data_IF_835817265863
#
_entry.id   IF_835817265863
#
_cell.length_a   1.000
_cell.length_b   1.000
_cell.length_c   1.000
_cell.angle_alpha   90.00
_cell.angle_beta   90.00
_cell.angle_gamma   90.00
#
_symmetry.space_group_name_H-M   'P 1'
#
loop_
_entity.id
_entity.type
_entity.pdbx_description
1 polymer ?
#
# COMPACT_ATOMS: atom_id res chain seq x y z
N UNK A 1 -4.76 27.81 84.40
CA UNK A 1 -3.21 26.89 84.64
C UNK A 1 -2.53 26.69 83.42
N UNK A 2 -1.48 27.37 83.68
CA UNK A 2 0.73 27.20 83.88
C UNK A 2 0.64 25.89 83.41
N UNK A 3 1.39 26.03 82.43
CA UNK A 3 2.87 26.14 82.22
C UNK A 3 3.70 24.73 82.55
N UNK A 4 4.76 24.73 81.19
CA UNK A 4 5.70 24.21 81.33
C UNK A 4 6.49 23.57 80.06
N UNK A 5 6.58 23.95 79.12
CA UNK A 5 8.32 24.39 79.29
C UNK A 5 9.51 23.26 79.16
N UNK A 6 10.72 23.24 78.37
CA UNK A 6 11.82 22.65 78.32
C UNK A 6 11.90 21.32 77.29
N UNK A 7 12.43 21.08 76.49
CA UNK A 7 14.00 21.31 76.09
C UNK A 7 14.11 20.96 74.88
N UNK A 8 15.09 21.32 74.05
CA UNK A 8 15.80 21.26 72.59
C UNK A 8 17.34 20.41 72.93
N UNK A 9 17.75 19.36 72.59
CA UNK A 9 19.53 19.85 72.18
C UNK A 9 19.87 19.57 70.67
N UNK A 10 20.42 21.06 70.79
CA UNK A 10 21.30 21.33 69.50
C UNK A 10 22.09 20.23 69.13
N UNK A 11 22.57 19.79 67.99
CA UNK A 11 24.12 19.46 68.24
C UNK A 11 24.39 19.48 67.05
N UNK A 12 24.84 20.49 67.15
CA UNK A 12 25.86 21.21 65.87
C UNK A 12 27.16 20.31 66.21
N UNK A 13 27.27 19.36 64.88
CA UNK A 13 28.42 18.42 64.51
C UNK A 13 29.13 18.85 63.67
N UNK A 14 30.10 19.35 63.60
CA UNK A 14 31.51 20.04 63.28
C UNK A 14 31.33 19.32 61.35
N UNK A 15 31.43 20.53 60.98
CA UNK A 15 32.00 20.61 59.12
C UNK A 15 33.51 20.79 59.38
N UNK A 16 33.98 19.27 58.32
CA UNK A 16 35.35 19.16 58.14
C UNK A 16 35.64 19.27 56.76
N UNK A 17 35.85 19.83 56.00
CA UNK A 17 35.97 20.37 54.58
C UNK A 17 37.29 19.83 54.16
N UNK A 18 37.27 18.75 54.09
CA UNK A 18 39.05 17.98 52.91
C UNK A 18 38.53 18.38 51.50
N UNK A 19 38.61 19.27 51.34
CA UNK A 19 39.21 19.62 49.54
C UNK A 19 40.33 18.93 49.31
N UNK A 20 39.45 17.51 48.51
CA UNK A 20 40.47 17.26 46.99
C UNK A 20 41.81 17.13 46.78
N UNK A 21 42.31 16.24 46.56
CA UNK A 21 42.47 16.16 44.71
C UNK A 21 42.31 15.10 44.23
N UNK A 22 41.98 16.00 42.82
CA UNK A 22 41.09 14.83 42.13
C UNK A 22 41.95 14.55 41.49
N UNK A 23 41.88 12.92 41.01
CA UNK A 23 42.40 12.34 39.70
C UNK A 23 41.39 11.49 39.10
N UNK A 24 41.52 12.05 37.82
CA UNK A 24 40.69 10.43 36.59
C UNK A 24 39.56 10.05 36.77
N UNK A 25 38.53 10.66 36.29
CA UNK A 25 37.49 9.87 35.89
C UNK A 25 38.00 8.22 35.33
N UNK A 26 37.98 7.18 35.76
CA UNK A 26 37.93 5.60 35.43
C UNK A 26 36.96 5.26 34.82
N UNK A 27 36.48 5.00 33.67
CA UNK A 27 35.30 4.22 33.20
C UNK A 27 34.83 2.81 34.25
N UNK A 28 34.02 3.11 34.81
CA UNK A 28 32.63 2.19 35.50
C UNK A 28 32.09 1.98 34.54
N UNK A 29 32.45 0.81 33.76
CA UNK A 29 31.85 0.01 32.61
C UNK A 29 30.52 0.11 33.64
N UNK A 30 29.40 0.60 33.08
CA UNK A 30 27.61 0.38 33.03
C UNK A 30 27.47 -0.59 32.54
N UNK A 31 27.91 -2.17 32.57
CA UNK A 31 27.58 -3.07 32.08
C UNK A 31 26.11 -3.40 31.90
N UNK A 32 25.32 -3.67 30.98
CA UNK A 32 23.86 -3.96 30.32
C UNK A 32 23.25 -4.36 31.27
N UNK A 33 22.28 -3.71 31.94
CA UNK A 33 21.35 -3.81 32.18
C UNK A 33 20.23 -4.51 31.09
N UNK A 34 20.00 -6.01 30.45
CA UNK A 34 19.38 -6.06 30.16
C UNK A 34 17.65 -6.10 30.35
N UNK A 35 16.86 -4.92 30.22
CA UNK A 35 15.62 -4.76 30.34
C UNK A 35 14.99 -5.26 29.18
N UNK A 36 14.71 -6.91 29.89
CA UNK A 36 13.97 -7.86 28.95
C UNK A 36 12.86 -7.51 27.79
N UNK A 37 12.74 -8.21 26.74
CA UNK A 37 11.54 -8.07 25.40
C UNK A 37 10.45 -7.60 25.40
N UNK A 38 10.07 -6.27 26.24
CA UNK A 38 8.83 -6.25 26.67
C UNK A 38 8.55 -4.61 26.44
N UNK A 39 10.06 -3.65 25.87
CA UNK A 39 10.68 -2.61 25.59
C UNK A 39 10.01 -2.53 24.11
N UNK A 40 8.72 -2.24 23.79
CA UNK A 40 8.32 -1.81 22.39
C UNK A 40 9.19 -1.32 21.41
N UNK A 41 9.89 -2.42 20.79
CA UNK A 41 10.80 -1.80 19.61
C UNK A 41 9.78 -0.90 18.58
N UNK A 42 10.94 0.54 19.03
CA UNK A 42 10.13 2.13 18.77
C UNK A 42 10.35 2.09 17.22
N UNK A 43 10.00 1.65 16.40
CA UNK A 43 8.86 2.19 15.32
C UNK A 43 10.03 2.82 14.28
N UNK A 44 11.36 2.84 14.41
CA UNK A 44 11.73 3.32 13.23
C UNK A 44 11.14 3.17 11.55
N UNK A 45 10.33 3.95 11.44
CA UNK A 45 9.82 3.78 10.21
C UNK A 45 10.70 4.30 8.62
N UNK A 46 10.56 3.90 7.91
CA UNK A 46 12.12 3.87 6.99
C UNK A 46 12.02 4.67 6.04
N UNK A 47 13.32 5.42 5.22
CA UNK A 47 13.21 6.48 4.43
C UNK A 47 12.25 6.59 3.77
N UNK A 48 10.85 8.06 3.81
CA UNK A 48 10.34 8.06 2.56
C UNK A 48 8.69 7.22 3.67
N UNK A 49 9.08 7.08 4.44
CA UNK A 49 7.66 6.59 5.48
C UNK A 49 7.49 7.85 6.86
N UNK A 50 6.27 7.85 7.19
CA UNK A 50 6.14 8.19 8.91
C UNK A 50 5.38 7.34 9.44
N UNK A 51 5.38 7.58 11.10
CA UNK A 51 4.42 6.89 11.40
C UNK A 51 3.55 7.52 11.69
N UNK A 52 2.18 6.72 11.33
CA UNK A 52 0.61 7.10 11.52
C UNK A 52 -0.01 5.93 12.51
N UNK A 53 -0.43 6.50 13.94
CA UNK A 53 -1.20 5.11 14.63
C UNK A 53 -0.63 4.26 14.91
N UNK A 54 0.82 4.72 15.01
CA UNK A 54 1.76 3.08 15.56
C UNK A 54 2.16 2.59 13.91
N UNK A 55 1.60 2.17 12.44
CA UNK A 55 2.04 2.14 11.57
C UNK A 55 2.88 3.29 10.78
N UNK A 56 3.65 2.44 9.89
CA UNK A 56 4.19 3.15 8.77
C UNK A 56 3.73 3.47 7.74
N UNK A 57 3.59 4.42 7.41
CA UNK A 57 2.66 4.92 5.93
C UNK A 57 3.59 5.51 4.86
N UNK A 58 3.59 5.23 3.96
CA UNK A 58 4.41 6.02 2.56
C UNK A 58 3.83 7.39 2.75
N UNK A 59 4.67 8.32 2.32
CA UNK A 59 4.63 10.12 2.40
C UNK A 59 4.54 10.46 1.13
N UNK A 60 4.91 9.21 0.41
CA UNK A 60 3.98 9.88 -1.16
C UNK A 60 3.01 9.19 -1.54
N UNK A 61 2.21 10.28 -2.60
CA UNK A 61 0.72 9.36 -2.19
C UNK A 61 0.22 8.92 -2.99
N UNK A 62 -0.53 8.02 -3.29
CA UNK A 62 -0.40 6.71 -4.34
C UNK A 62 0.19 5.50 -4.42
N UNK A 63 0.99 5.32 -2.96
CA UNK A 63 2.24 4.32 -2.42
C UNK A 63 1.16 4.07 -1.05
N UNK A 64 1.38 2.33 -0.50
CA UNK A 64 1.01 1.71 -0.10
C UNK A 64 2.24 0.90 0.56
N UNK A 65 2.65 1.12 1.81
CA UNK A 65 3.42 0.48 2.54
C UNK A 65 3.13 -0.62 2.69
N UNK A 66 4.35 -1.56 1.80
CA UNK A 66 4.45 -3.09 1.89
C UNK A 66 5.38 -3.56 3.31
N UNK A 67 4.58 -4.06 4.23
CA UNK A 67 4.88 -4.54 5.45
C UNK A 67 6.25 -5.48 5.34
N UNK A 68 6.19 -6.61 4.52
CA UNK A 68 6.73 -7.77 3.76
C UNK A 68 8.14 -7.61 3.77
N UNK A 69 8.15 -6.79 2.62
CA UNK A 69 8.82 -5.95 1.88
C UNK A 69 9.97 -4.96 2.60
N UNK A 70 9.13 -4.40 3.69
CA UNK A 70 9.28 -2.80 4.40
C UNK A 70 9.64 -1.68 3.55
N UNK A 71 8.83 -1.50 2.23
CA UNK A 71 9.08 -0.35 1.27
C UNK A 71 7.79 0.05 0.56
N UNK A 72 7.75 1.12 0.36
CA UNK A 72 6.63 1.62 -0.55
C UNK A 72 6.51 1.53 -1.37
N UNK A 73 5.00 0.65 -2.20
CA UNK A 73 4.44 0.09 -3.73
C UNK A 73 3.54 1.06 -3.93
N UNK A 74 3.58 1.10 -5.57
CA UNK A 74 2.25 1.83 -5.92
C UNK A 74 0.93 0.96 -5.35
N UNK A 75 0.18 1.76 -4.94
CA UNK A 75 -1.00 1.13 -4.19
C UNK A 75 -2.15 1.09 -5.43
N UNK A 76 -2.70 -0.33 -5.59
CA UNK A 76 -3.07 -1.15 -6.62
C UNK A 76 -4.67 -0.88 -5.79
N UNK A 77 -4.63 -0.36 -4.79
CA UNK A 77 -6.03 -0.62 -4.06
C UNK A 77 -6.39 -2.29 -3.98
N UNK A 78 -7.52 -2.69 -3.45
CA UNK A 78 -7.73 -4.05 -2.58
C UNK A 78 -7.68 -5.10 -3.56
N UNK A 79 -8.34 -4.99 -4.56
CA UNK A 79 -8.74 -6.20 -5.72
C UNK A 79 -7.42 -6.45 -6.31
N UNK A 80 -6.02 -5.43 -6.32
CA UNK A 80 -5.05 -5.82 -7.00
C UNK A 80 -3.81 -5.90 -6.28
N UNK A 81 -3.12 -6.15 -6.63
CA UNK A 81 -1.34 -6.08 -5.88
C UNK A 81 -0.23 -5.59 -6.74
N UNK A 82 0.82 -5.27 -6.72
CA UNK A 82 1.98 -4.71 -7.19
C UNK A 82 2.78 -5.88 -7.87
N UNK A 83 2.96 -6.39 -9.09
CA UNK A 83 4.26 -7.22 -9.48
C UNK A 83 4.62 -6.84 -10.64
N UNK A 84 6.06 -7.16 -10.73
CA UNK A 84 6.66 -6.54 -12.47
C UNK A 84 6.54 -5.38 -12.48
N UNK A 85 6.69 -4.45 -11.89
CA UNK A 85 6.29 -2.65 -12.61
C UNK A 85 4.86 -2.85 -12.90
N UNK A 86 3.99 -3.49 -12.51
CA UNK A 86 1.64 -3.05 -13.31
C UNK A 86 1.70 -3.86 -11.52
N UNK A 87 -0.14 -2.67 -11.65
CA UNK A 87 -0.70 -3.91 -10.78
C UNK A 87 -1.39 -4.53 -11.77
N UNK A 88 -1.17 -6.06 -10.69
CA UNK A 88 -2.30 -6.98 -11.31
C UNK A 88 -3.40 -7.82 -10.68
N UNK A 89 -4.26 -8.13 -11.16
CA UNK A 89 -5.58 -8.27 -10.34
C UNK A 89 -5.37 -9.97 -9.48
N UNK A 90 -6.26 -9.63 -8.37
CA UNK A 90 -5.79 -11.14 -7.27
C UNK A 90 -6.67 -12.32 -8.30
N UNK A 91 -7.64 -11.78 -8.69
CA UNK A 91 -8.31 -12.52 -9.50
C UNK A 91 -8.29 -12.95 -10.89
N UNK A 92 -8.16 -14.05 -11.15
CA UNK A 92 -7.91 -14.52 -12.45
C UNK A 92 -9.49 -14.41 -13.83
N UNK A 93 -8.95 -14.13 -14.90
CA UNK A 93 -9.91 -13.43 -15.81
C UNK A 93 -10.41 -11.92 -15.52
N UNK A 94 -9.54 -11.15 -14.47
CA UNK A 94 -9.68 -9.73 -14.71
C UNK A 94 -8.66 -9.34 -14.98
N UNK A 95 -9.21 -7.90 -15.49
CA UNK A 95 -7.96 -6.61 -16.15
C UNK A 95 -8.01 -5.44 -15.54
N UNK A 96 -6.89 -5.22 -14.79
CA UNK A 96 -6.91 -3.87 -13.85
C UNK A 96 -6.77 -2.91 -14.57
N UNK A 97 -7.83 -1.58 -14.16
CA UNK A 97 -7.81 -0.72 -14.81
C UNK A 97 -7.60 0.81 -13.63
N UNK A 98 -6.53 0.92 -14.48
CA UNK A 98 -5.69 2.55 -13.95
C UNK A 98 -6.54 3.45 -13.28
N UNK A 99 -7.80 3.75 -14.13
CA UNK A 99 -8.22 5.17 -14.08
C UNK A 99 -9.01 4.87 -12.64
N UNK A 100 -9.96 3.97 -12.46
CA UNK A 100 -11.09 3.15 -11.58
C UNK A 100 -9.96 2.34 -10.32
N UNK A 101 -8.52 2.07 -10.48
CA UNK A 101 -8.05 1.77 -9.58
C UNK A 101 -8.32 0.31 -9.07
N UNK A 102 -9.02 -0.42 -9.65
CA UNK A 102 -10.41 -1.70 -9.50
C UNK A 102 -9.74 -3.00 -10.58
N UNK A 103 -9.96 -3.56 -10.61
CA UNK A 103 -9.63 -5.14 -11.33
C UNK A 103 -11.40 -5.04 -12.09
N UNK A 104 -11.17 -4.91 -13.13
CA UNK A 104 -12.81 -5.13 -13.71
C UNK A 104 -12.37 -6.91 -14.78
N UNK A 105 -13.72 -7.47 -14.97
CA UNK A 105 -13.74 -8.62 -16.01
C UNK A 105 -12.92 -8.58 -16.99
N UNK A 106 -12.00 -9.11 -17.86
CA UNK A 106 -10.98 -9.09 -18.64
C UNK A 106 -12.12 -9.28 -20.06
N UNK A 107 -12.32 -8.54 -20.56
CA UNK A 107 -13.20 -8.51 -22.21
C UNK A 107 -12.49 -8.91 -23.33
N UNK A 108 -11.26 -8.77 -23.23
CA UNK A 108 -10.50 -9.19 -24.08
C UNK A 108 -10.37 -7.68 -24.94
N UNK A 109 -9.40 -7.33 -26.06
CA UNK A 109 -8.72 -6.43 -26.21
C UNK A 109 -9.64 -5.57 -27.38
N UNK A 110 -10.89 -6.11 -28.43
CA UNK A 110 -12.12 -5.94 -28.96
C UNK A 110 -13.04 -5.50 -27.75
N UNK A 111 -13.22 -5.42 -26.93
CA UNK A 111 -14.23 -4.81 -25.73
C UNK A 111 -13.90 -4.27 -24.92
N UNK A 112 -14.82 -3.65 -23.82
CA UNK A 112 -14.66 -2.70 -22.61
C UNK A 112 -15.85 -3.15 -21.92
N UNK A 113 -15.66 -3.26 -20.31
CA UNK A 113 -16.37 -3.52 -19.39
C UNK A 113 -17.26 -2.23 -18.88
N UNK A 114 -18.38 -2.54 -19.19
CA UNK A 114 -19.31 -1.37 -19.01
C UNK A 114 -20.84 -1.58 -18.44
N UNK A 115 -21.49 -1.01 -17.18
CA UNK A 115 -22.80 -1.65 -16.71
C UNK A 115 -23.01 -3.43 -16.64
N UNK A 116 -21.93 -3.92 -15.69
CA UNK A 116 -21.94 -5.02 -15.81
C UNK A 116 -22.26 -6.16 -16.88
N UNK A 117 -21.25 -5.92 -18.06
CA UNK A 117 -21.39 -6.56 -19.63
C UNK A 117 -20.02 -5.81 -20.10
N UNK A 118 -19.49 -6.97 -20.71
CA UNK A 118 -18.27 -6.55 -21.87
C UNK A 118 -19.59 -5.80 -23.11
N UNK A 119 -18.72 -4.53 -23.49
CA UNK A 119 -19.17 -3.72 -24.95
C UNK A 119 -18.48 -3.90 -25.88
N UNK A 120 -18.77 -4.15 -27.39
CA UNK A 120 -18.01 -4.10 -28.45
C UNK A 120 -17.64 -3.05 -28.68
N UNK A 121 -15.85 -2.21 -28.95
CA UNK A 121 -15.40 -1.07 -28.88
C UNK A 121 -15.79 -0.56 -30.36
N UNK A 122 -15.85 -1.73 -31.22
CA UNK A 122 -16.77 -1.76 -32.73
C UNK A 122 -18.40 -1.48 -33.04
N UNK A 123 -19.06 -0.80 -33.69
CA UNK A 123 -20.55 -0.83 -33.43
C UNK A 123 -20.64 -1.69 -34.39
N UNK A 124 -22.04 -2.65 -33.89
CA UNK A 124 -22.63 -3.18 -34.29
C UNK A 124 -21.90 -4.57 -34.55
N UNK A 125 -20.85 -4.84 -33.90
CA UNK A 125 -20.31 -6.26 -33.13
C UNK A 125 -21.13 -6.53 -31.80
N UNK A 126 -21.02 -8.18 -31.94
CA UNK A 126 -21.61 -8.47 -31.23
C UNK A 126 -20.22 -9.22 -30.30
N UNK A 127 -20.81 -9.58 -29.23
CA UNK A 127 -19.35 -9.80 -27.75
C UNK A 127 -19.70 -11.44 -27.82
N UNK A 128 -18.25 -12.12 -28.00
CA UNK A 128 -18.49 -13.44 -27.92
C UNK A 128 -17.67 -13.82 -26.44
N UNK A 129 -18.47 -14.54 -25.29
CA UNK A 129 -17.82 -14.56 -24.13
C UNK A 129 -16.81 -15.55 -23.98
N UNK A 130 -16.74 -16.74 -24.41
CA UNK A 130 -16.01 -17.45 -25.09
C UNK A 130 -14.41 -17.63 -25.13
N UNK A 131 -14.47 -17.12 -26.28
CA UNK A 131 -13.29 -16.53 -26.97
C UNK A 131 -13.40 -15.09 -26.90
N UNK A 132 -13.80 -14.23 -26.41
CA UNK A 132 -13.40 -12.53 -25.59
C UNK A 132 -13.37 -11.74 -27.01
N UNK A 133 -13.89 -11.99 -27.87
CA UNK A 133 -14.05 -11.07 -29.09
C UNK A 133 -15.22 -11.12 -29.75
N UNK A 134 -14.68 -9.81 -30.09
CA UNK A 134 -16.21 -8.78 -30.81
C UNK A 134 -16.39 -8.99 -32.49
N UNK A 135 -17.60 -9.89 -33.32
CA UNK A 135 -18.05 -10.01 -34.34
C UNK A 135 -18.91 -9.69 -35.32
N UNK A 136 -18.87 -9.48 -36.20
CA UNK A 136 -20.26 -9.27 -36.53
C UNK A 136 -21.48 -10.39 -36.76
N UNK A 137 -22.76 -10.20 -36.70
CA UNK A 137 -23.91 -10.74 -36.42
C UNK A 137 -23.61 -11.73 -37.88
N UNK A 138 -24.09 -13.04 -37.87
CA UNK A 138 -24.30 -13.90 -38.82
C UNK A 138 -24.77 -13.44 -40.27
N UNK A 139 -24.12 -13.89 -41.60
CA UNK A 139 -24.64 -13.28 -42.65
C UNK A 139 -23.64 -11.36 -42.70
N UNK A 140 -23.11 -10.94 -41.58
CA UNK A 140 -22.21 -9.66 -41.59
C UNK A 140 -21.17 -9.57 -41.75
N UNK A 141 -20.17 -8.77 -42.34
CA UNK A 141 -18.88 -8.69 -42.13
C UNK A 141 -18.43 -7.23 -41.88
N UNK A 142 -17.49 -6.66 -41.60
CA UNK A 142 -16.69 -5.78 -40.86
C UNK A 142 -16.79 -4.71 -42.12
N UNK A 143 -17.28 -3.63 -42.01
CA UNK A 143 -16.64 -2.40 -43.34
C UNK A 143 -16.22 -1.51 -42.28
N UNK A 144 -14.68 -1.43 -42.63
CA UNK A 144 -13.70 -0.43 -42.32
C UNK A 144 -13.78 0.96 -42.69
N UNK A 145 -14.27 1.22 -43.90
CA UNK A 145 -15.02 2.68 -44.59
C UNK A 145 -16.01 3.40 -43.86
N UNK A 146 -16.88 2.31 -43.25
CA UNK A 146 -17.90 2.67 -42.84
C UNK A 146 -18.19 2.28 -41.29
N UNK A 147 -17.54 1.71 -40.89
CA UNK A 147 -17.11 1.17 -39.39
C UNK A 147 -18.27 0.60 -38.97
N UNK A 148 -19.01 -0.49 -39.76
CA UNK A 148 -20.05 -1.09 -39.13
C UNK A 148 -20.04 -2.22 -39.97
N UNK A 149 -20.75 -3.21 -39.07
CA UNK A 149 -20.99 -4.69 -39.82
C UNK A 149 -22.14 -4.52 -40.95
N UNK A 150 -22.12 -5.10 -42.38
CA UNK A 150 -23.07 -4.62 -43.18
C UNK A 150 -23.45 -6.29 -43.79
N UNK A 151 -24.21 -6.36 -44.63
CA UNK A 151 -24.29 -7.65 -44.98
C UNK A 151 -23.48 -7.74 -46.40
N UNK A 152 -22.51 -9.22 -46.17
CA UNK A 152 -21.83 -9.16 -47.18
C UNK A 152 -23.02 -9.72 -48.21
N UNK A 153 -22.34 -8.30 -49.77
CA UNK A 153 -22.29 -8.83 -51.09
C UNK A 153 -22.10 -10.08 -50.95
N UNK A 154 -23.07 -11.24 -51.35
CA UNK A 154 -22.98 -12.52 -52.02
C UNK A 154 -22.54 -12.23 -53.51
N UNK A 155 -21.03 -11.80 -54.12
CA UNK A 155 -21.17 -12.41 -55.17
C UNK A 155 -20.33 -13.44 -55.04
N UNK A 156 -21.07 -14.30 -55.38
CA UNK A 156 -21.02 -16.05 -55.78
C UNK A 156 -19.55 -15.14 -56.96
N UNK A 157 -18.40 -15.16 -56.55
CA UNK A 157 -17.02 -15.71 -57.70
C UNK A 157 -17.62 -17.10 -57.84
N UNK A 158 -18.57 -17.24 -58.87
CA UNK A 158 -18.80 -18.90 -59.14
C UNK A 158 -17.36 -18.70 -60.03
N UNK A 159 -16.80 -19.06 -60.61
CA UNK A 159 -15.81 -20.09 -61.40
C UNK A 159 -15.47 -21.13 -61.69
#
# INVERSE_FOLDING_TARGET
MLLKTLLLPLLLGAFSVTALPNPEAKDVGLEERDIGDDLIARGYCPKGTEERYGKCVCTKDGYKYDDYSKTCKPDCGDDAYWKYGKCRCKKDGYKYDDYSKTCKPDCGDDAYWKHGKCHCKKKGQEYHKYNKKCRCPKGKKWNPYRQECKRGSHRYDDD
#
